data_IF_240429662324
#
_entry.id   IF_240429662324
#
_cell.length_a   1.000
_cell.length_b   1.000
_cell.length_c   1.000
_cell.angle_alpha   90.00
_cell.angle_beta   90.00
_cell.angle_gamma   90.00
#
_symmetry.space_group_name_H-M   'P 1'
#
loop_
_entity.id
_entity.type
_entity.pdbx_description
1 polymer ?
#
# COMPACT_ATOMS: atom_id res chain seq x y z
N UNK A 1 35.82 -8.43 -19.27
CA UNK A 1 36.02 -7.25 -20.11
C UNK A 1 37.22 -6.66 -19.34
N UNK A 2 38.36 -5.99 -20.35
CA UNK A 2 39.43 -5.75 -19.12
C UNK A 2 40.38 -6.74 -18.44
N UNK A 3 40.70 -7.38 -18.83
CA UNK A 3 41.76 -8.43 -18.39
C UNK A 3 40.81 -8.81 -17.03
N UNK A 4 39.54 -9.21 -17.17
CA UNK A 4 38.51 -9.39 -15.94
C UNK A 4 38.72 -8.63 -14.66
N UNK A 5 39.16 -7.40 -15.23
CA UNK A 5 38.77 -6.73 -14.01
C UNK A 5 37.82 -5.43 -13.76
N UNK A 6 37.25 -5.93 -14.80
CA UNK A 6 35.43 -5.40 -15.03
C UNK A 6 34.72 -6.11 -14.76
N UNK A 7 33.95 -6.73 -13.98
CA UNK A 7 32.82 -7.72 -14.36
C UNK A 7 30.84 -6.57 -14.35
N UNK A 8 30.44 -7.14 -14.88
CA UNK A 8 29.17 -6.67 -14.90
C UNK A 8 28.21 -7.35 -14.89
N UNK A 9 27.34 -7.62 -14.18
CA UNK A 9 25.84 -8.30 -14.02
C UNK A 9 24.56 -7.81 -14.18
N UNK A 10 23.95 -7.73 -15.25
CA UNK A 10 22.54 -7.21 -15.63
C UNK A 10 21.54 -8.49 -15.39
N UNK A 11 20.14 -8.17 -14.46
CA UNK A 11 19.34 -9.65 -14.55
C UNK A 11 17.74 -8.49 -14.72
N UNK A 12 17.18 -8.92 -15.43
CA UNK A 12 15.42 -8.45 -15.40
C UNK A 12 14.82 -9.69 -15.15
N UNK A 13 13.67 -9.31 -14.39
CA UNK A 13 13.11 -10.66 -14.02
C UNK A 13 11.33 -10.45 -13.94
N UNK A 14 10.36 -10.87 -14.60
CA UNK A 14 9.36 -11.00 -14.12
C UNK A 14 8.47 -12.05 -13.46
N UNK A 15 8.58 -12.05 -12.49
CA UNK A 15 7.73 -13.51 -11.45
C UNK A 15 6.80 -13.19 -11.45
N UNK A 16 5.60 -14.18 -11.44
CA UNK A 16 4.50 -14.69 -11.19
C UNK A 16 4.02 -15.64 -9.77
N UNK A 17 3.88 -15.62 -8.80
CA UNK A 17 3.34 -15.75 -7.76
C UNK A 17 1.99 -16.42 -7.34
N UNK A 18 1.90 -17.53 -7.90
CA UNK A 18 0.28 -18.08 -7.89
C UNK A 18 -0.29 -18.64 -6.64
N UNK A 19 -1.37 -19.04 -6.47
CA UNK A 19 -2.26 -19.59 -5.12
C UNK A 19 -1.41 -19.45 -3.98
N UNK A 20 -1.46 -18.08 -3.72
CA UNK A 20 -1.22 -17.78 -2.32
C UNK A 20 -2.30 -17.89 -1.56
N UNK A 21 -2.03 -18.75 -0.53
CA UNK A 21 -2.76 -19.21 0.33
C UNK A 21 -3.49 -18.25 1.75
N UNK A 22 -4.89 -17.73 1.52
CA UNK A 22 -5.40 -17.17 2.68
C UNK A 22 -7.04 -17.92 3.19
N UNK A 23 -7.13 -17.27 4.30
CA UNK A 23 -8.35 -17.99 5.22
C UNK A 23 -9.80 -17.62 4.61
N UNK A 24 -10.53 -18.94 3.89
CA UNK A 24 -11.82 -19.06 3.05
C UNK A 24 -12.73 -17.60 4.19
N UNK A 25 -13.46 -17.38 3.10
CA UNK A 25 -14.80 -16.95 4.41
C UNK A 25 -15.89 -17.93 4.69
N UNK A 26 -16.02 -18.11 5.42
CA UNK A 26 -17.28 -19.28 6.14
C UNK A 26 -17.87 -18.35 6.91
N UNK A 27 -19.30 -18.63 7.24
CA UNK A 27 -20.26 -17.91 7.95
C UNK A 27 -19.92 -18.36 9.30
N UNK A 28 -20.17 -17.72 10.79
CA UNK A 28 -19.62 -17.49 11.84
C UNK A 28 -20.20 -18.91 12.30
N UNK A 29 -21.44 -19.07 11.76
CA UNK A 29 -22.99 -19.91 12.28
C UNK A 29 -21.84 -21.16 12.33
N UNK A 30 -21.33 -21.37 11.28
CA UNK A 30 -20.59 -23.06 11.25
C UNK A 30 -19.87 -23.37 12.24
N UNK A 31 -19.12 -22.25 13.27
CA UNK A 31 -18.76 -22.65 14.57
C UNK A 31 -17.07 -23.27 14.40
N UNK A 32 -16.66 -23.17 13.55
CA UNK A 32 -15.24 -23.94 13.05
C UNK A 32 -14.38 -22.91 12.36
N UNK A 33 -13.16 -22.63 12.36
CA UNK A 33 -11.90 -22.02 11.58
C UNK A 33 -12.07 -21.98 10.37
N UNK A 34 -11.70 -21.32 9.46
CA UNK A 34 -11.68 -21.27 7.68
C UNK A 34 -10.89 -21.89 7.47
N UNK A 35 -10.73 -22.95 6.37
CA UNK A 35 -9.60 -23.86 5.68
C UNK A 35 -8.54 -22.64 5.09
N UNK A 36 -7.49 -22.99 4.51
CA UNK A 36 -7.01 -22.11 3.67
C UNK A 36 -7.31 -22.59 2.67
N UNK A 37 -7.40 -21.43 1.40
CA UNK A 37 -7.51 -21.50 0.55
C UNK A 37 -6.35 -20.51 -0.91
N UNK A 38 -6.01 -20.92 -2.16
CA UNK A 38 -5.94 -20.34 -2.89
C UNK A 38 -6.30 -19.23 -3.75
N UNK A 39 -6.12 -17.95 -3.31
CA UNK A 39 -6.71 -17.01 -3.44
C UNK A 39 -6.45 -15.64 -3.95
N UNK A 40 -4.69 -15.72 -4.61
CA UNK A 40 -4.10 -14.46 -4.58
C UNK A 40 -3.05 -14.70 -5.85
N UNK A 41 -3.37 -14.13 -6.79
CA UNK A 41 -1.49 -14.17 -7.60
C UNK A 41 -0.92 -13.00 -7.78
N UNK A 42 -0.05 -12.67 -7.39
CA UNK A 42 0.94 -11.45 -7.11
C UNK A 42 2.32 -11.45 -8.68
N UNK A 43 2.38 -10.22 -9.21
CA UNK A 43 3.34 -10.23 -10.21
C UNK A 43 4.42 -9.28 -9.50
N UNK A 44 5.61 -10.07 -9.42
CA UNK A 44 6.94 -9.23 -9.09
C UNK A 44 7.86 -8.88 -10.57
N UNK A 45 8.03 -7.40 -10.73
CA UNK A 45 8.46 -7.01 -11.99
C UNK A 45 9.84 -6.33 -11.36
N UNK A 46 10.98 -6.41 -11.68
CA UNK A 46 12.28 -5.61 -11.60
C UNK A 46 13.30 -6.24 -12.30
N UNK A 47 14.79 -5.56 -11.81
CA UNK A 47 15.92 -5.71 -12.29
C UNK A 47 17.18 -5.29 -11.40
N UNK A 48 18.30 -5.38 -11.59
CA UNK A 48 19.66 -5.75 -10.69
C UNK A 48 20.58 -5.16 -11.65
N UNK A 49 21.38 -4.48 -11.17
CA UNK A 49 22.63 -3.99 -12.06
C UNK A 49 23.76 -4.16 -10.68
N UNK A 50 24.78 -5.29 -11.18
CA UNK A 50 25.89 -5.49 -10.14
C UNK A 50 27.00 -5.13 -10.87
N UNK A 51 28.13 -4.41 -10.42
CA UNK A 51 29.43 -4.00 -11.15
C UNK A 51 30.33 -4.39 -10.12
N UNK A 52 31.14 -5.43 -10.34
CA UNK A 52 32.42 -5.64 -9.49
C UNK A 52 33.79 -4.96 -10.34
N UNK A 53 34.87 -4.61 -9.91
CA UNK A 53 36.31 -4.04 -10.20
C UNK A 53 37.39 -4.18 -9.39
N UNK A 54 38.30 -4.65 -10.29
CA UNK A 54 39.64 -5.15 -9.36
C UNK A 54 40.85 -4.92 -10.40
N UNK A 55 41.45 -4.31 -9.67
CA UNK A 55 42.86 -3.66 -10.26
C UNK A 55 43.78 -4.34 -9.49
N UNK A 56 45.09 -4.77 -9.91
CA UNK A 56 46.45 -4.56 -9.33
C UNK A 56 47.31 -3.63 -10.06
N UNK A 57 48.02 -3.09 -9.12
CA UNK A 57 48.68 -1.99 -9.74
C UNK A 57 49.95 -2.22 -9.72
N UNK A 58 50.90 -1.66 -10.29
CA UNK A 58 52.51 -2.15 -10.28
C UNK A 58 53.40 -2.29 -9.40
N UNK A 59 53.18 -1.60 -8.29
CA UNK A 59 53.34 -1.13 -7.17
C UNK A 59 52.95 -2.67 -5.90
N UNK A 60 52.14 -3.43 -6.34
CA UNK A 60 51.55 -4.77 -5.85
C UNK A 60 50.68 -4.39 -5.26
N UNK A 61 49.76 -3.33 -5.37
CA UNK A 61 48.58 -3.05 -4.40
C UNK A 61 47.22 -3.32 -5.37
N UNK A 62 46.71 -4.31 -4.39
CA UNK A 62 45.25 -5.09 -4.70
C UNK A 62 44.58 -3.98 -4.42
N UNK A 63 43.21 -3.44 -5.46
CA UNK A 63 42.35 -2.71 -4.88
C UNK A 63 40.72 -3.47 -5.77
N UNK A 64 39.68 -3.62 -5.12
CA UNK A 64 38.37 -4.26 -5.49
C UNK A 64 37.47 -3.47 -4.75
N UNK A 65 36.30 -2.98 -5.65
CA UNK A 65 35.17 -2.26 -5.49
C UNK A 65 33.95 -3.44 -6.07
N UNK A 66 32.93 -3.62 -5.16
CA UNK A 66 31.53 -4.10 -6.25
C UNK A 66 30.28 -3.22 -5.16
N UNK A 67 29.43 -2.64 -6.74
CA UNK A 67 28.48 -2.14 -6.22
C UNK A 67 27.47 -2.87 -6.51
N UNK A 68 26.04 -2.69 -6.13
CA UNK A 68 25.07 -3.19 -6.63
C UNK A 68 23.57 -2.08 -6.63
N UNK A 69 22.78 -2.57 -7.63
CA UNK A 69 21.91 -1.24 -7.26
C UNK A 69 20.55 -2.57 -7.81
N UNK A 70 19.06 -2.20 -7.48
CA UNK A 70 18.13 -2.53 -7.79
C UNK A 70 17.12 -2.08 -7.74
N UNK A 71 15.46 -2.10 -8.59
CA UNK A 71 14.26 -1.74 -8.28
C UNK A 71 13.66 -2.84 -8.46
N UNK A 72 12.55 -2.89 -7.87
CA UNK A 72 11.40 -4.02 -8.01
C UNK A 72 10.00 -3.27 -7.58
N UNK A 73 8.92 -4.01 -8.00
CA UNK A 73 7.39 -3.64 -8.17
C UNK A 73 6.90 -4.54 -8.32
N UNK A 74 6.17 -4.99 -6.64
CA UNK A 74 4.93 -6.21 -6.99
C UNK A 74 3.56 -5.86 -6.72
N UNK A 75 3.17 -6.20 -7.64
CA UNK A 75 1.31 -6.13 -7.65
C UNK A 75 0.33 -7.22 -7.85
N UNK A 76 -0.44 -7.02 -6.89
CA UNK A 76 -1.60 -7.99 -7.03
C UNK A 76 -2.60 -8.16 -8.42
N UNK A 77 -2.18 -8.98 -9.26
CA UNK A 77 -2.88 -9.34 -10.71
C UNK A 77 -4.29 -10.37 -10.19
N UNK A 78 -4.20 -10.85 -9.05
CA UNK A 78 -5.26 -11.44 -8.66
C UNK A 78 -6.14 -11.70 -7.34
N UNK A 79 -7.31 -11.65 -6.87
CA UNK A 79 -7.25 -11.71 -5.88
C UNK A 79 -8.93 -11.82 -5.44
N UNK A 80 -9.01 -13.49 -4.61
CA UNK A 80 -10.37 -13.66 -5.21
C UNK A 80 -11.71 -13.08 -4.35
N UNK A 81 -11.07 -12.17 -2.89
CA UNK A 81 -12.20 -11.27 -2.25
C UNK A 81 -11.94 -10.21 -2.85
N UNK A 82 -11.73 -9.54 -4.27
CA UNK A 82 -11.41 -8.10 -4.68
C UNK A 82 -12.42 -7.11 -3.96
N UNK A 83 -11.81 -7.00 -2.65
CA UNK A 83 -12.24 -5.93 -1.98
C UNK A 83 -12.39 -4.30 -2.30
N UNK A 84 -13.12 -4.06 -2.34
CA UNK A 84 -13.40 -2.64 -2.76
C UNK A 84 -12.16 -1.58 -2.53
N UNK A 85 -11.69 -1.54 -1.03
CA UNK A 85 -10.79 -1.00 -0.35
C UNK A 85 -9.80 -2.07 0.55
N UNK A 86 -8.84 -2.32 0.14
CA UNK A 86 -8.00 -2.62 1.25
C UNK A 86 -8.13 -2.40 2.81
N UNK A 87 -8.40 -3.27 3.67
CA UNK A 87 -8.84 -2.89 5.63
C UNK A 87 -7.59 -1.82 5.37
N UNK A 88 -7.77 -1.29 6.40
CA UNK A 88 -6.62 -0.51 7.70
C UNK A 88 -6.32 -1.44 8.35
N UNK A 89 -5.26 -2.19 8.53
CA UNK A 89 -4.20 -2.44 9.14
C UNK A 89 -4.47 -4.17 9.32
N UNK A 90 -5.03 -4.52 8.29
CA UNK A 90 -4.67 -5.89 7.75
C UNK A 90 -3.21 -5.81 7.38
N UNK A 91 -2.74 -6.74 8.41
CA UNK A 91 -1.41 -7.41 8.27
C UNK A 91 -1.53 -8.67 7.62
N UNK A 92 -0.63 -8.62 6.55
CA UNK A 92 -0.51 -9.96 5.81
C UNK A 92 -1.63 -11.02 5.48
N UNK A 93 -0.91 -11.93 4.24
CA UNK A 93 -1.49 -12.97 3.78
C UNK A 93 -3.12 -13.42 3.95
N UNK A 94 -3.21 -13.61 5.17
CA UNK A 94 -4.05 -14.40 6.39
C UNK A 94 -5.27 -13.65 6.37
N UNK A 95 -5.25 -11.97 6.06
CA UNK A 95 -6.34 -11.28 5.89
C UNK A 95 -7.11 -11.10 4.67
N UNK A 96 -8.08 -11.59 4.03
CA UNK A 96 -8.93 -11.50 3.23
C UNK A 96 -9.30 -10.29 2.59
N UNK A 97 -9.21 -9.18 3.21
CA UNK A 97 -9.57 -7.66 3.07
C UNK A 97 -8.65 -6.93 2.75
N UNK A 98 -7.29 -7.63 3.30
CA UNK A 98 -5.94 -7.42 2.61
C UNK A 98 -5.36 -6.46 1.40
N UNK A 99 -5.79 -7.14 0.51
CA UNK A 99 -5.85 -6.93 -0.91
C UNK A 99 -7.00 -6.34 -2.02
N UNK A 100 -6.83 -5.66 -2.91
CA UNK A 100 -7.25 -5.40 -4.14
C UNK A 100 -6.18 -5.72 -5.22
N UNK A 101 -7.35 -5.98 -6.38
CA UNK A 101 -6.38 -6.19 -7.70
C UNK A 101 -6.26 -5.08 -8.22
N UNK A 102 -4.81 -4.81 -9.05
CA UNK A 102 -3.96 -3.86 -9.06
C UNK A 102 -3.07 -3.09 -8.24
N UNK A 103 -3.42 -3.40 -6.82
CA UNK A 103 -2.62 -2.54 -5.82
C UNK A 103 -1.32 -3.04 -5.85
N UNK A 104 -0.35 -2.23 -5.76
CA UNK A 104 1.05 -2.54 -5.67
C UNK A 104 1.15 -2.80 -4.13
N UNK A 105 1.78 -4.24 -3.51
CA UNK A 105 2.46 -4.62 -2.10
C UNK A 105 3.15 -3.65 -1.75
N UNK A 106 2.60 -2.86 -0.45
CA UNK A 106 3.23 -1.84 0.00
C UNK A 106 2.22 -0.77 0.68
N UNK A 107 1.60 -0.18 -0.85
CA UNK A 107 0.77 0.81 -1.00
C UNK A 107 -0.29 0.97 0.78
N UNK A 108 -0.39 2.33 1.35
CA UNK A 108 -0.81 2.70 1.95
C UNK A 108 -2.02 3.40 1.95
N UNK A 109 -3.26 2.86 2.69
CA UNK A 109 -4.26 3.38 2.31
C UNK A 109 -4.87 4.03 3.42
N UNK A 110 -5.44 4.99 2.92
CA UNK A 110 -6.31 5.81 4.39
C UNK A 110 -6.91 6.98 4.30
N UNK A 111 -7.83 7.66 4.58
CA UNK A 111 -8.45 9.37 4.37
C UNK A 111 -6.75 9.90 4.25
N UNK A 112 -7.54 11.12 3.17
CA UNK A 112 -6.19 11.74 2.75
C UNK A 112 -6.95 13.37 3.63
N UNK A 113 -5.86 13.57 4.48
CA UNK A 113 -5.78 15.44 5.44
C UNK A 113 -5.95 15.95 3.85
N UNK A 114 -7.06 17.26 4.48
CA UNK A 114 -7.21 18.19 3.44
C UNK A 114 -6.37 19.47 4.13
N UNK A 115 -6.86 20.05 5.30
CA UNK A 115 -6.52 20.93 6.35
C UNK A 115 -7.27 20.52 7.78
N UNK A 116 -6.20 21.93 8.86
CA UNK A 116 -7.60 21.63 10.28
C UNK A 116 -8.98 22.85 9.70
N UNK A 117 -9.61 22.07 10.91
CA UNK A 117 -10.52 23.02 10.66
C UNK A 117 -10.42 24.63 11.90
N UNK A 118 -11.28 25.52 11.12
CA UNK A 118 -10.94 26.88 11.66
C UNK A 118 -11.83 27.56 12.58
N UNK A 119 -12.07 28.62 12.87
CA UNK A 119 -13.38 28.98 13.40
C UNK A 119 -14.01 29.52 12.34
N UNK A 120 -13.91 30.02 11.20
CA UNK A 120 -14.14 30.08 10.15
C UNK A 120 -14.93 28.68 9.55
N UNK A 121 -15.22 27.71 9.80
CA UNK A 121 -15.64 26.67 9.76
C UNK A 121 -17.11 26.39 10.33
N UNK A 122 -17.32 27.01 11.52
CA UNK A 122 -18.50 26.86 12.40
C UNK A 122 -19.58 28.39 12.24
N UNK A 123 -20.63 27.37 12.17
CA UNK A 123 -21.72 28.56 12.34
C UNK A 123 -21.76 29.36 13.76
N UNK A 124 -22.49 30.07 14.69
CA UNK A 124 -22.66 31.02 15.91
C UNK A 124 -23.33 29.84 17.08
N UNK A 125 -23.85 28.77 16.53
CA UNK A 125 -23.92 27.28 17.52
C UNK A 125 -23.21 26.25 17.62
N UNK A 126 -21.93 26.46 16.80
CA UNK A 126 -21.06 25.42 16.93
C UNK A 126 -21.02 24.53 16.10
N UNK A 127 -22.11 24.21 15.11
CA UNK A 127 -22.12 23.41 14.01
C UNK A 127 -21.29 23.99 13.01
N UNK A 128 -20.94 22.74 11.85
CA UNK A 128 -19.97 22.91 10.99
C UNK A 128 -20.89 23.54 9.70
N UNK A 129 -20.36 24.33 9.17
CA UNK A 129 -21.19 25.45 7.84
C UNK A 129 -21.62 24.15 6.73
N UNK A 130 -22.38 24.65 6.60
CA UNK A 130 -22.55 23.81 4.72
C UNK A 130 -22.09 23.87 3.52
N UNK A 131 -21.49 23.09 3.31
CA UNK A 131 -20.36 22.92 2.16
C UNK A 131 -19.10 22.28 2.43
N UNK A 132 -19.38 21.84 3.86
CA UNK A 132 -18.19 20.93 4.47
C UNK A 132 -18.82 19.33 4.64
N UNK A 133 -17.80 18.06 3.97
CA UNK A 133 -18.18 16.92 3.60
C UNK A 133 -18.51 16.95 5.57
N UNK A 134 -19.63 15.26 5.38
CA UNK A 134 -19.83 15.09 6.72
C UNK A 134 -18.91 13.87 6.99
N UNK A 135 -18.08 14.35 7.95
CA UNK A 135 -16.85 13.32 8.42
C UNK A 135 -17.18 12.53 9.74
N UNK A 136 -18.69 12.25 10.30
CA UNK A 136 -19.10 12.18 11.28
C UNK A 136 -18.77 10.58 11.42
N UNK A 137 -18.57 9.73 10.11
CA UNK A 137 -19.01 8.58 10.08
C UNK A 137 -17.51 8.17 10.25
N UNK A 138 -16.53 8.58 10.34
CA UNK A 138 -15.11 8.74 10.35
C UNK A 138 -14.33 8.46 12.15
N UNK A 139 -15.76 9.32 12.91
CA UNK A 139 -15.42 9.92 14.48
C UNK A 139 -16.19 8.59 15.22
N UNK A 140 -16.16 8.92 16.34
CA UNK A 140 -16.67 7.89 17.42
C UNK A 140 -18.30 9.13 17.62
N UNK A 141 -18.98 7.59 17.94
CA UNK A 141 -20.63 8.45 17.67
C UNK A 141 -20.35 9.61 18.55
N UNK A 142 -21.32 10.56 18.94
CA UNK A 142 -21.23 11.68 19.51
C UNK A 142 -20.29 12.64 19.32
N UNK A 143 -18.78 12.50 18.70
CA UNK A 143 -17.73 13.39 18.30
C UNK A 143 -18.45 14.91 18.17
N UNK A 144 -17.78 15.84 19.00
CA UNK A 144 -18.06 17.49 18.14
C UNK A 144 -16.88 17.91 17.88
N UNK A 145 -16.82 18.25 16.69
CA UNK A 145 -16.26 19.24 16.00
C UNK A 145 -15.61 20.34 16.62
N UNK A 146 -14.00 21.16 16.91
CA UNK A 146 -13.80 21.97 17.12
C UNK A 146 -12.95 22.57 16.18
N UNK A 147 -12.40 23.81 16.36
CA UNK A 147 -11.25 24.27 15.45
C UNK A 147 -10.13 23.60 16.02
N UNK A 148 -9.14 23.39 15.33
CA UNK A 148 -7.66 22.15 14.89
C UNK A 148 -8.24 20.83 15.07
N UNK A 149 -9.21 20.41 14.52
CA UNK A 149 -9.75 19.16 14.47
C UNK A 149 -9.21 18.74 12.55
N UNK A 150 -8.96 17.70 11.97
CA UNK A 150 -8.87 17.55 11.00
C UNK A 150 -9.79 17.46 9.89
N UNK A 151 -10.05 18.26 8.65
CA UNK A 151 -10.91 17.45 7.94
C UNK A 151 -10.31 16.74 6.63
N UNK A 152 -10.64 15.66 6.39
CA UNK A 152 -10.56 14.72 5.37
C UNK A 152 -11.01 15.43 3.81
N UNK A 153 -10.45 15.09 2.92
CA UNK A 153 -10.65 15.51 1.34
C UNK A 153 -12.01 14.57 1.14
N UNK A 154 -12.94 15.03 0.74
CA UNK A 154 -13.93 14.60 0.16
C UNK A 154 -13.46 14.31 -1.42
N UNK A 155 -13.00 12.57 -1.74
CA UNK A 155 -12.38 12.39 -2.99
C UNK A 155 -14.14 12.13 -4.00
N UNK A 156 -14.63 11.60 -4.22
CA UNK A 156 -15.66 11.02 -4.91
C UNK A 156 -17.25 12.24 -4.83
N UNK A 157 -17.06 13.13 -3.98
CA UNK A 157 -17.39 14.40 -4.56
C UNK A 157 -19.42 13.90 -4.03
N UNK A 158 -19.32 13.28 -3.12
CA UNK A 158 -20.65 12.99 -2.68
C UNK A 158 -21.04 13.21 -1.35
N UNK A 159 -19.87 14.22 -0.74
CA UNK A 159 -20.24 15.27 0.23
C UNK A 159 -20.13 14.38 1.63
N UNK A 160 -19.88 13.21 1.65
CA UNK A 160 -19.73 11.99 2.82
C UNK A 160 -18.00 11.29 3.03
N UNK A 161 -17.55 11.51 4.36
CA UNK A 161 -16.64 11.15 4.28
C UNK A 161 -16.69 9.57 4.91
N UNK A 162 -15.94 8.43 4.44
CA UNK A 162 -16.58 7.01 4.93
C UNK A 162 -14.98 6.29 4.89
N UNK A 163 -14.76 5.26 5.44
CA UNK A 163 -13.56 4.27 5.56
C UNK A 163 -13.81 3.68 4.37
N UNK A 164 -14.85 3.75 3.53
CA UNK A 164 -15.28 2.38 2.65
C UNK A 164 -15.53 3.24 1.11
N UNK A 165 -14.95 4.08 0.49
CA UNK A 165 -15.64 5.11 -0.15
C UNK A 165 -14.54 5.94 -0.67
N UNK A 166 -13.04 6.07 0.35
CA UNK A 166 -12.78 7.45 -0.71
C UNK A 166 -11.35 6.84 -1.74
N UNK A 167 -11.92 6.64 -2.91
CA UNK A 167 -10.96 6.75 -3.81
C UNK A 167 -11.75 6.76 -4.93
N UNK A 168 -11.42 7.80 -5.59
CA UNK A 168 -11.45 8.04 -7.40
C UNK A 168 -10.66 7.11 -8.17
N UNK A 169 -11.90 6.18 -8.82
CA UNK A 169 -11.37 4.77 -9.79
C UNK A 169 -12.24 5.56 -10.83
#
# INVERSE_FOLDING_TARGET
>A
FFNDALGVTFDWYNRTTSDILTTANLPATLGAAAPYENMGTIQTKGWELAIDYRHTFKNGLHFGVTASVADDKTEVTKWTYNTKIPSYGATGWWDKSAYKEGMVLGDIWGLQFDRFLTEDDFNADGSLKAGLPDQTKVFPAGYQFAPGDVLYKDLDNNGEIVKQTNTND
#
